data_IF_053674259194
#
_entry.id   IF_053674259194
#
_cell.length_a   1.000
_cell.length_b   1.000
_cell.length_c   1.000
_cell.angle_alpha   90.00
_cell.angle_beta   90.00
_cell.angle_gamma   90.00
#
_symmetry.space_group_name_H-M   'P 1'
#
loop_
_entity.id
_entity.type
_entity.pdbx_description
1 polymer ?
#
# COMPACT_ATOMS: atom_id res chain seq x y z
N UNK A 1 -15.51 -0.75 9.12
CA UNK A 1 -14.52 -1.01 7.76
C UNK A 1 -14.80 -2.45 7.26
N UNK A 2 -14.73 -3.15 6.19
CA UNK A 2 -14.90 -4.49 6.15
C UNK A 2 -13.20 -5.07 6.75
N UNK A 3 -13.45 -6.03 7.22
CA UNK A 3 -12.43 -7.10 7.01
C UNK A 3 -11.47 -7.29 6.00
N UNK A 4 -10.57 -6.86 5.57
CA UNK A 4 -9.13 -7.20 4.45
C UNK A 4 -8.82 -8.14 4.89
N UNK A 5 -8.82 -9.49 4.36
CA UNK A 5 -7.31 -10.29 4.17
C UNK A 5 -6.26 -10.17 3.50
N UNK A 6 -5.50 -11.14 3.83
CA UNK A 6 -4.43 -10.56 2.85
C UNK A 6 -4.26 -11.06 1.44
N UNK A 7 -4.86 -11.93 1.02
CA UNK A 7 -5.63 -11.98 -0.22
C UNK A 7 -5.68 -11.17 -1.09
N UNK A 8 -6.88 -9.92 -0.23
CA UNK A 8 -7.75 -8.92 -0.26
C UNK A 8 -7.07 -7.80 -0.90
N UNK A 9 -5.74 -7.48 0.07
CA UNK A 9 -4.70 -6.52 0.34
C UNK A 9 -4.34 -5.79 -0.66
N UNK A 10 -4.40 -7.07 -2.09
CA UNK A 10 -3.59 -6.58 -3.37
C UNK A 10 -4.71 -5.50 -3.77
N UNK A 11 -6.40 -6.07 -3.48
CA UNK A 11 -6.99 -5.33 -4.47
C UNK A 11 -7.55 -3.92 -3.87
N UNK A 12 -7.12 -3.62 -2.40
CA UNK A 12 -7.51 -2.74 -1.80
C UNK A 12 -6.51 -1.94 -2.35
N UNK A 13 -4.82 -1.63 -2.30
CA UNK A 13 -3.83 -0.82 -3.07
C UNK A 13 -4.02 -0.63 -4.73
N UNK A 14 -5.12 -1.76 -5.19
CA UNK A 14 -5.38 -1.13 -6.92
C UNK A 14 -6.44 -0.20 -6.90
N UNK A 15 -7.33 -0.26 -6.00
CA UNK A 15 -8.76 0.53 -5.78
C UNK A 15 -8.04 1.95 -5.74
N UNK A 16 -6.82 2.03 -4.32
CA UNK A 16 -6.09 3.30 -3.42
C UNK A 16 -5.65 3.84 -5.66
N UNK A 17 -4.96 3.13 -6.21
CA UNK A 17 -4.11 3.31 -7.72
C UNK A 17 -5.06 3.92 -8.45
N UNK A 18 -6.41 2.98 -8.63
CA UNK A 18 -7.41 3.90 -9.66
C UNK A 18 -8.05 5.06 -9.44
N UNK A 19 -7.97 5.50 -7.85
CA UNK A 19 -8.77 6.51 -7.84
C UNK A 19 -7.59 7.84 -7.66
N UNK A 20 -6.28 7.54 -7.83
CA UNK A 20 -5.13 8.27 -7.90
C UNK A 20 -5.12 8.61 -9.46
N UNK A 21 -5.66 7.53 -10.32
CA UNK A 21 -5.05 7.76 -12.08
C UNK A 21 -6.37 8.14 -12.46
N UNK A 22 -7.52 8.41 -11.50
CA UNK A 22 -8.50 9.05 -12.08
C UNK A 22 -8.37 10.16 -13.09
N UNK A 23 -7.48 11.34 -12.06
CA UNK A 23 -6.59 11.96 -13.33
C UNK A 23 -5.68 12.03 -14.09
N UNK A 24 -5.75 12.05 -15.20
CA UNK A 24 -4.52 12.38 -16.38
C UNK A 24 -2.66 12.95 -14.88
N UNK A 25 -1.87 11.93 -15.11
CA UNK A 25 -1.17 11.97 -13.84
C UNK A 25 -0.19 12.58 -14.88
N UNK A 26 0.42 13.69 -14.61
CA UNK A 26 1.86 13.69 -15.12
C UNK A 26 3.46 13.32 -14.85
N UNK A 27 4.38 13.17 -15.82
CA UNK A 27 4.95 12.47 -15.51
C UNK A 27 6.13 13.24 -14.05
N UNK A 28 6.59 12.41 -13.41
CA UNK A 28 7.63 13.01 -12.65
C UNK A 28 7.10 13.31 -11.38
N UNK A 29 5.71 13.79 -11.22
CA UNK A 29 4.83 14.39 -10.19
C UNK A 29 5.06 13.65 -8.77
N UNK A 30 4.47 13.92 -7.76
CA UNK A 30 4.38 12.89 -6.46
C UNK A 30 3.43 11.89 -6.97
N UNK A 31 2.46 11.90 -6.93
CA UNK A 31 1.34 10.94 -7.76
C UNK A 31 2.00 9.69 -9.05
N UNK A 32 2.88 10.24 -9.38
CA UNK A 32 3.43 9.48 -10.57
C UNK A 32 4.53 8.39 -9.60
N UNK A 33 5.73 8.52 -8.88
CA UNK A 33 6.16 8.40 -8.01
C UNK A 33 5.45 7.24 -6.97
N UNK A 34 4.20 7.98 -6.50
CA UNK A 34 2.85 6.61 -5.58
C UNK A 34 3.13 5.60 -6.38
N UNK A 35 2.35 5.54 -7.35
CA UNK A 35 1.66 4.63 -8.60
C UNK A 35 2.70 3.64 -8.46
N UNK A 36 4.00 4.06 -8.75
CA UNK A 36 5.29 3.58 -9.27
C UNK A 36 5.24 2.36 -7.59
N UNK A 37 5.90 3.00 -6.44
CA UNK A 37 5.49 2.87 -5.25
C UNK A 37 4.74 1.38 -5.14
N UNK A 38 2.96 1.67 -5.78
CA UNK A 38 2.08 1.05 -5.37
C UNK A 38 2.29 -0.09 -6.32
N UNK A 39 2.49 -0.12 -7.45
CA UNK A 39 2.67 -1.20 -8.42
C UNK A 39 4.00 -2.19 -8.16
N UNK A 40 5.23 -1.93 -7.39
CA UNK A 40 5.49 -2.67 -7.15
C UNK A 40 5.44 -3.66 -5.67
N UNK A 41 4.72 -3.19 -5.05
CA UNK A 41 3.16 -4.08 -3.63
C UNK A 41 2.27 -4.78 -5.09
N UNK A 42 1.58 -4.15 -5.54
CA UNK A 42 0.65 -4.81 -6.10
C UNK A 42 0.93 -6.17 -7.39
N UNK A 43 2.21 -6.05 -7.40
CA UNK A 43 3.54 -7.22 -8.46
C UNK A 43 3.60 -8.42 -7.31
N UNK A 44 4.08 -7.78 -6.39
CA UNK A 44 4.40 -9.24 -5.11
C UNK A 44 3.83 -9.69 -4.66
N UNK A 45 2.55 -9.19 -4.70
CA UNK A 45 0.96 -9.79 -4.25
C UNK A 45 0.40 -10.53 -5.81
N UNK A 46 0.80 -10.60 -6.85
CA UNK A 46 -0.18 -11.19 -7.78
C UNK A 46 -0.50 -12.47 -7.68
N UNK A 47 0.65 -13.43 -7.30
CA UNK A 47 0.98 -15.09 -7.32
C UNK A 47 0.44 -15.86 -6.45
N UNK A 48 -0.84 -15.08 -6.09
CA UNK A 48 -1.39 -15.48 -4.39
C UNK A 48 -0.25 -16.16 -3.63
N UNK A 49 1.02 -15.12 -3.49
CA UNK A 49 1.63 -14.85 -2.58
C UNK A 49 0.99 -14.53 -1.33
N UNK A 50 0.49 -15.22 -0.14
CA UNK A 50 -0.04 -14.99 1.08
C UNK A 50 1.26 -14.49 2.24
N UNK A 51 2.46 -14.38 1.74
CA UNK A 51 3.08 -14.02 2.60
C UNK A 51 3.79 -12.81 2.42
N UNK A 52 3.17 -11.92 3.84
CA UNK A 52 3.55 -10.62 4.46
C UNK A 52 5.04 -10.28 4.74
N UNK A 53 5.91 -10.85 4.56
CA UNK A 53 6.98 -10.42 4.55
C UNK A 53 7.99 -9.74 3.88
N UNK A 54 7.12 -10.49 2.35
CA UNK A 54 7.48 -10.58 0.94
C UNK A 54 7.36 -9.22 0.45
N UNK A 55 6.09 -7.97 1.02
CA UNK A 55 5.81 -6.88 0.73
C UNK A 55 6.30 -5.53 1.47
N UNK A 56 7.18 -6.36 2.77
CA UNK A 56 8.25 -5.32 3.96
C UNK A 56 8.97 -4.69 3.12
N UNK A 57 9.85 -5.35 2.41
CA UNK A 57 11.03 -4.44 2.05
C UNK A 57 9.66 -2.83 0.64
N UNK A 58 8.84 -3.20 0.56
CA UNK A 58 7.81 -2.55 -0.61
C UNK A 58 7.39 -1.51 0.10
N UNK A 59 6.67 -2.32 1.38
CA UNK A 59 6.18 -1.24 2.54
C UNK A 59 7.24 -0.53 2.70
N UNK A 60 8.28 -0.26 3.49
CA UNK A 60 9.20 0.28 3.76
C UNK A 60 9.84 1.51 2.96
N UNK A 61 9.86 0.95 1.34
CA UNK A 61 10.13 2.16 0.57
C UNK A 61 8.92 2.76 0.39
N UNK A 62 8.01 2.88 0.34
CA UNK A 62 6.70 3.38 0.52
C UNK A 62 6.73 4.39 1.47
N UNK A 63 6.53 4.09 2.94
CA UNK A 63 7.09 4.99 4.16
C UNK A 63 7.82 6.00 3.86
N UNK A 64 9.02 5.37 3.78
CA UNK A 64 10.28 6.65 3.41
C UNK A 64 9.96 7.41 1.98
N UNK A 65 9.36 7.01 1.07
CA UNK A 65 8.84 7.72 0.17
C UNK A 65 7.84 8.77 0.74
N UNK A 66 6.76 8.47 1.31
CA UNK A 66 5.91 9.54 2.21
C UNK A 66 6.21 10.22 2.92
N UNK A 67 7.06 10.30 3.81
CA UNK A 67 8.11 10.52 4.73
C UNK A 67 8.83 12.09 4.14
N UNK A 68 9.60 11.32 3.49
CA UNK A 68 10.32 12.34 2.89
C UNK A 68 9.36 13.24 1.22
N UNK A 69 8.24 13.25 0.78
CA UNK A 69 8.14 13.52 -0.58
C UNK A 69 6.85 13.97 -0.79
N UNK A 70 5.87 14.36 0.59
CA UNK A 70 4.11 13.53 0.76
C UNK A 70 3.59 14.70 1.88
N UNK A 71 3.44 15.72 1.71
CA UNK A 71 2.25 16.63 2.46
C UNK A 71 1.87 15.57 3.48
N UNK A 72 1.43 15.49 5.05
CA UNK A 72 1.07 14.59 5.66
C UNK A 72 -0.53 15.09 5.46
N UNK A 73 -0.82 16.02 5.71
CA UNK A 73 -2.61 16.60 4.97
C UNK A 73 -3.20 16.72 4.01
N UNK A 74 -2.13 16.01 3.01
CA UNK A 74 -2.89 15.71 1.25
C UNK A 74 -3.75 14.55 1.38
N UNK A 75 -4.52 14.83 0.46
CA UNK A 75 -5.23 13.20 0.59
C UNK A 75 -4.24 12.49 -0.09
N UNK A 76 -2.95 12.37 -0.78
CA UNK A 76 -1.56 11.71 -1.34
C UNK A 76 -1.32 10.66 0.15
N UNK A 77 -1.77 12.01 0.89
CA UNK A 77 -0.84 11.51 2.84
C UNK A 77 -1.79 10.56 2.94
N UNK A 78 -3.00 10.69 2.70
CA UNK A 78 -4.24 9.88 3.63
C UNK A 78 -4.31 8.64 3.10
N UNK A 79 -3.83 8.42 1.27
CA UNK A 79 -4.09 7.31 0.99
C UNK A 79 -2.97 6.88 1.65
N UNK A 80 -1.68 7.16 1.38
CA UNK A 80 -0.33 6.72 2.15
C UNK A 80 -0.49 5.67 3.20
N UNK A 81 -1.14 6.75 4.50
CA UNK A 81 -1.44 6.39 5.88
C UNK A 81 -2.29 4.54 5.74
N UNK A 82 -3.32 5.14 4.89
CA UNK A 82 -4.86 3.63 4.85
C UNK A 82 -3.70 2.74 4.42
N UNK A 83 -3.29 2.52 3.29
CA UNK A 83 -2.40 1.72 2.53
C UNK A 83 -1.06 1.20 3.68
N UNK A 84 -0.52 1.93 4.68
CA UNK A 84 0.27 1.32 5.55
C UNK A 84 -0.54 0.96 6.73
N UNK A 85 -1.44 1.38 7.39
CA UNK A 85 -2.56 1.24 8.46
C UNK A 85 -3.13 -0.37 8.47
N UNK A 86 -3.16 -0.32 7.07
CA UNK A 86 -4.01 -1.89 7.09
C UNK A 86 -2.90 -2.78 6.69
N UNK A 87 -2.19 -2.92 6.37
CA UNK A 87 -0.88 -3.53 6.13
C UNK A 87 -0.61 -3.69 7.41
N UNK A 88 -0.39 -2.60 8.61
CA UNK A 88 -0.15 -2.83 9.96
C UNK A 88 -0.77 -3.88 10.63
N UNK A 89 -2.33 -4.23 10.11
CA UNK A 89 -3.56 -5.14 10.46
C UNK A 89 -3.00 -5.93 10.74
N UNK A 90 -2.82 -5.97 9.23
CA UNK A 90 -2.49 -7.74 8.40
C UNK A 90 -1.75 -7.96 9.32
N UNK A 91 -0.45 -7.86 9.31
CA UNK A 91 0.56 -8.23 10.12
C UNK A 91 0.66 -8.60 11.66
N UNK A 92 -0.28 -8.07 12.54
CA UNK A 92 -0.98 -7.77 13.46
C UNK A 92 -1.17 -9.49 13.31
N UNK A 93 -2.98 -9.78 12.74
CA UNK A 93 -3.41 -10.98 12.34
C UNK A 93 -2.48 -11.97 12.29
N UNK A 94 -1.43 -11.70 11.50
CA UNK A 94 -0.56 -13.02 11.42
C UNK A 94 0.13 -13.26 12.71
N UNK A 95 0.51 -12.62 13.19
CA UNK A 95 1.14 -13.09 14.41
C UNK A 95 0.23 -13.15 15.47
N UNK A 96 -0.78 -12.63 15.74
CA UNK A 96 -1.84 -12.47 16.98
C UNK A 96 -2.32 -14.70 16.13
N UNK A 97 -2.46 -15.07 15.26
CA UNK A 97 -2.91 -16.49 14.54
C UNK A 97 -1.53 -17.69 15.08
N UNK A 98 -0.75 -16.87 15.01
CA UNK A 98 0.62 -17.59 14.94
C UNK A 98 0.38 -18.51 16.76
N UNK A 99 -0.04 -17.11 18.17
CA UNK A 99 0.27 -17.68 19.23
C UNK A 99 -1.27 -18.17 19.49
N UNK A 100 -2.27 -18.31 18.68
CA UNK A 100 -3.69 -19.08 19.18
C UNK A 100 -3.42 -20.63 18.76
#
# INVERSE_FOLDING_TARGET
MRKIYFGDFRQYVLEHMKEIQKEDIESYTTEWFLIRYLKKITKITADGNLEYTRVEGSMRSLVRFYVDNVEEKSELGDRCKKIYNEYRALLRKKQSSKYS
#
